data_IF_847396104030
#
_entry.id   IF_847396104030
#
_cell.length_a   1.000
_cell.length_b   1.000
_cell.length_c   1.000
_cell.angle_alpha   90.00
_cell.angle_beta   90.00
_cell.angle_gamma   90.00
#
_symmetry.space_group_name_H-M   'P 1'
#
loop_
_entity.id
_entity.type
_entity.pdbx_description
1 polymer ?
#
# COMPACT_ATOMS: atom_id res chain seq x y z
N UNK A 1 12.67 -6.36 58.41
CA UNK A 1 14.05 -5.66 57.37
C UNK A 1 14.09 -6.71 56.58
N UNK A 2 13.78 -7.43 56.48
CA UNK A 2 13.77 -8.93 55.63
C UNK A 2 13.44 -9.16 54.70
N UNK A 3 11.67 -8.76 54.64
CA UNK A 3 10.05 -9.11 53.49
C UNK A 3 10.72 -7.66 52.29
N UNK A 4 11.24 -6.87 52.54
CA UNK A 4 11.47 -5.68 51.06
C UNK A 4 12.64 -6.23 50.13
N UNK A 5 13.46 -6.76 50.37
CA UNK A 5 14.82 -7.41 49.82
C UNK A 5 14.66 -8.35 48.39
N UNK A 6 13.16 -9.01 48.51
CA UNK A 6 13.32 -9.87 47.46
C UNK A 6 12.63 -9.55 46.61
N UNK A 7 12.02 -8.26 46.34
CA UNK A 7 10.60 -7.67 45.10
C UNK A 7 12.11 -7.16 44.47
N UNK A 8 13.06 -6.32 44.99
CA UNK A 8 14.32 -5.99 44.27
C UNK A 8 14.53 -6.49 43.18
N UNK A 9 14.92 -7.78 43.41
CA UNK A 9 15.75 -8.77 42.82
C UNK A 9 14.90 -9.14 41.45
N UNK A 10 13.47 -9.69 41.58
CA UNK A 10 12.30 -9.43 40.46
C UNK A 10 12.17 -8.41 40.07
N UNK A 11 12.29 -7.11 40.59
CA UNK A 11 12.35 -5.63 39.63
C UNK A 11 13.46 -5.89 38.21
N UNK A 12 14.52 -5.96 39.06
CA UNK A 12 16.12 -5.76 38.10
C UNK A 12 16.18 -7.08 37.46
N UNK A 13 16.14 -8.17 37.28
CA UNK A 13 15.76 -9.01 36.03
C UNK A 13 14.76 -8.92 34.90
N UNK A 14 13.87 -7.73 34.66
CA UNK A 14 13.02 -7.44 33.93
C UNK A 14 13.79 -6.37 33.09
N UNK A 15 14.96 -6.13 33.53
CA UNK A 15 15.44 -4.96 32.51
C UNK A 15 16.90 -5.33 31.97
N UNK A 16 16.97 -6.47 31.43
CA UNK A 16 17.99 -6.82 30.33
C UNK A 16 17.75 -8.49 29.79
N UNK A 17 16.04 -8.44 29.64
CA UNK A 17 16.09 -9.75 29.09
C UNK A 17 15.13 -9.03 27.28
N UNK A 18 15.83 -8.42 26.51
CA UNK A 18 14.93 -8.45 25.23
C UNK A 18 14.74 -9.92 24.85
N UNK A 19 14.54 -10.69 25.41
CA UNK A 19 13.82 -12.15 25.05
C UNK A 19 12.29 -12.05 24.77
N UNK A 20 11.98 -11.97 23.98
CA UNK A 20 10.43 -12.42 23.59
C UNK A 20 9.78 -13.05 23.82
N UNK A 21 8.92 -12.30 24.94
CA UNK A 21 7.73 -12.70 26.00
C UNK A 21 7.40 -14.08 25.05
N UNK A 22 7.37 -14.32 23.84
CA UNK A 22 6.19 -15.53 22.92
C UNK A 22 7.43 -16.42 23.12
N UNK A 23 8.66 -16.51 23.29
CA UNK A 23 9.59 -17.75 22.66
C UNK A 23 10.57 -18.66 23.87
N UNK A 24 10.28 -17.32 25.11
CA UNK A 24 10.90 -17.95 26.13
C UNK A 24 9.99 -18.58 27.11
N UNK A 25 8.29 -18.16 26.74
CA UNK A 25 7.28 -18.74 28.19
C UNK A 25 7.09 -20.24 28.00
N UNK A 26 6.43 -21.18 26.68
CA UNK A 26 5.52 -22.11 26.89
C UNK A 26 6.90 -23.41 27.45
N UNK A 27 8.02 -23.83 26.40
CA UNK A 27 8.83 -24.77 27.09
C UNK A 27 9.73 -24.96 28.23
N UNK A 28 9.07 -23.92 29.35
CA UNK A 28 9.88 -23.89 31.10
C UNK A 28 8.63 -23.93 31.24
N UNK A 29 7.61 -23.60 31.40
CA UNK A 29 6.64 -23.06 32.50
C UNK A 29 5.69 -24.60 32.74
N UNK A 30 5.87 -24.72 34.26
CA UNK A 30 4.88 -25.92 35.07
C UNK A 30 3.76 -26.07 34.50
N UNK A 31 2.79 -27.14 34.36
CA UNK A 31 1.47 -27.26 34.44
C UNK A 31 0.55 -26.42 35.14
N UNK A 32 1.00 -26.02 36.28
CA UNK A 32 0.41 -24.71 37.11
C UNK A 32 0.82 -23.76 36.40
N UNK A 33 1.57 -23.24 35.76
CA UNK A 33 2.07 -21.99 35.35
C UNK A 33 1.23 -22.00 34.18
N UNK A 34 1.23 -22.97 33.26
CA UNK A 34 0.34 -22.72 31.87
C UNK A 34 -1.63 -22.90 32.24
N UNK A 35 -1.97 -23.31 33.46
CA UNK A 35 -3.16 -23.12 33.77
C UNK A 35 -3.17 -21.95 34.24
N UNK A 36 -2.18 -21.71 35.43
CA UNK A 36 -2.52 -19.84 35.34
C UNK A 36 -2.49 -18.85 34.53
N UNK A 37 -1.96 -18.92 33.16
CA UNK A 37 -1.74 -17.98 32.40
C UNK A 37 -2.04 -18.08 31.02
N UNK A 38 -1.85 -19.35 31.07
CA UNK A 38 -2.03 -19.81 29.58
C UNK A 38 -3.33 -19.19 28.30
N UNK A 39 -4.42 -18.86 29.26
CA UNK A 39 -5.37 -18.22 28.37
C UNK A 39 -5.14 -16.42 28.17
N UNK A 40 -4.64 -15.93 29.36
CA UNK A 40 -3.77 -14.69 29.57
C UNK A 40 -2.23 -14.48 27.77
N UNK A 41 -2.09 -15.43 27.64
CA UNK A 41 -0.99 -15.45 26.63
C UNK A 41 -2.06 -15.45 25.10
N UNK A 42 -2.90 -16.45 25.35
CA UNK A 42 -3.86 -16.88 24.00
C UNK A 42 -4.16 -15.24 23.98
N UNK A 43 -4.78 -14.73 25.05
CA UNK A 43 -5.77 -13.71 24.68
C UNK A 43 -4.53 -11.96 24.64
N UNK A 44 -3.64 -12.01 24.69
CA UNK A 44 -2.53 -11.43 24.32
C UNK A 44 -2.22 -11.37 22.99
N UNK A 45 -1.63 -12.80 22.48
CA UNK A 45 -1.41 -13.34 20.98
C UNK A 45 -2.82 -12.76 20.55
N UNK A 46 -3.95 -13.00 20.52
CA UNK A 46 -5.33 -12.81 20.01
C UNK A 46 -4.89 -11.21 19.52
N UNK A 47 -5.10 -10.00 20.73
CA UNK A 47 -5.00 -9.06 20.67
C UNK A 47 -4.26 -8.35 19.95
N UNK A 48 -2.92 -8.99 20.05
CA UNK A 48 -1.73 -8.38 19.49
C UNK A 48 -1.39 -8.73 17.92
N UNK A 49 -2.60 -10.10 17.88
CA UNK A 49 -2.55 -10.12 16.02
C UNK A 49 -3.47 -9.95 15.52
N UNK A 50 -4.21 -9.19 16.23
CA UNK A 50 -5.70 -9.13 15.34
C UNK A 50 -5.08 -7.28 14.78
N UNK A 51 -4.82 -6.55 15.74
CA UNK A 51 -3.95 -5.19 15.44
C UNK A 51 -2.47 -5.35 14.55
N UNK A 52 -1.91 -6.90 14.05
CA UNK A 52 -1.09 -7.05 13.67
C UNK A 52 -1.36 -7.15 12.66
N UNK A 53 -2.71 -7.79 12.53
CA UNK A 53 -3.65 -8.16 10.90
C UNK A 53 -3.70 -6.52 9.92
N UNK A 54 -4.60 -5.63 11.14
CA UNK A 54 -5.04 -4.69 10.78
C UNK A 54 -4.15 -3.90 10.31
N UNK A 55 -2.61 -3.77 10.81
CA UNK A 55 -1.90 -3.09 10.80
C UNK A 55 -1.08 -3.58 9.10
N UNK A 56 -0.73 -4.99 8.98
CA UNK A 56 0.16 -5.37 7.72
C UNK A 56 -0.83 -5.75 6.85
N UNK A 57 -2.15 -5.11 6.82
CA UNK A 57 -3.00 -5.64 5.53
C UNK A 57 -2.14 -4.58 3.95
N UNK A 58 -1.64 -3.55 4.34
CA UNK A 58 -0.99 -3.04 2.92
C UNK A 58 0.21 -3.94 2.69
N UNK A 59 0.74 -4.43 3.57
CA UNK A 59 2.05 -4.69 3.39
C UNK A 59 1.66 -6.28 2.44
N UNK A 60 0.48 -6.84 3.34
CA UNK A 60 0.04 -8.28 2.38
C UNK A 60 -0.08 -8.28 1.25
N UNK A 61 -1.11 -7.42 1.12
CA UNK A 61 -1.76 -7.13 -0.34
C UNK A 61 -0.86 -6.40 -1.42
N UNK A 62 0.07 -5.35 -0.88
CA UNK A 62 1.46 -5.60 -1.94
C UNK A 62 2.19 -6.65 -2.75
N UNK A 63 2.44 -7.20 -1.21
CA UNK A 63 3.28 -8.90 -1.33
C UNK A 63 2.68 -9.59 -2.38
N UNK A 64 1.39 -9.60 -2.45
CA UNK A 64 0.91 -10.35 -3.11
C UNK A 64 0.71 -9.53 -4.95
N UNK A 65 0.32 -8.60 -4.80
CA UNK A 65 0.67 -7.68 -6.20
C UNK A 65 1.80 -7.63 -6.78
N UNK A 66 2.72 -7.56 -6.28
CA UNK A 66 4.51 -7.25 -6.62
C UNK A 66 4.65 -8.89 -6.81
N UNK A 67 4.11 -9.85 -6.36
CA UNK A 67 4.77 -10.87 -6.66
C UNK A 67 4.11 -11.35 -7.92
N UNK A 68 2.22 -11.30 -7.68
CA UNK A 68 1.95 -11.79 -9.53
C UNK A 68 2.59 -10.58 -10.49
N UNK A 69 2.82 -9.44 -10.22
CA UNK A 69 3.08 -8.56 -11.75
C UNK A 69 4.23 -8.66 -12.09
N UNK A 70 5.32 -9.04 -10.97
CA UNK A 70 6.76 -9.06 -11.39
C UNK A 70 6.71 -11.12 -11.61
N UNK A 71 5.95 -11.81 -11.38
CA UNK A 71 6.44 -13.07 -11.50
C UNK A 71 5.35 -13.44 -13.05
N UNK A 72 5.00 -12.59 -13.58
CA UNK A 72 4.00 -12.76 -14.97
C UNK A 72 2.76 -13.69 -14.68
N UNK A 73 2.28 -13.77 -13.59
CA UNK A 73 0.75 -13.94 -13.09
C UNK A 73 -0.09 -13.25 -13.29
N UNK A 74 -0.01 -12.01 -12.88
CA UNK A 74 -0.96 -11.23 -13.52
C UNK A 74 -1.36 -11.32 -14.94
N UNK A 75 -2.36 -11.09 -15.39
CA UNK A 75 -2.88 -11.35 -16.94
C UNK A 75 -2.67 -10.12 -17.62
N UNK A 76 -2.72 -9.06 -17.20
CA UNK A 76 -3.02 -8.32 -17.86
C UNK A 76 -2.29 -7.00 -17.82
N UNK A 77 -0.49 -6.86 -17.18
CA UNK A 77 -0.35 -6.07 -16.30
C UNK A 77 1.19 -6.33 -15.75
N UNK A 78 1.88 -7.61 -16.07
CA UNK A 78 2.68 -8.25 -15.57
C UNK A 78 4.36 -7.18 -16.29
N UNK A 79 5.20 -7.20 -15.36
CA UNK A 79 6.36 -7.08 -16.02
C UNK A 79 7.61 -7.31 -14.64
N UNK A 80 8.76 -7.51 -14.99
CA UNK A 80 9.87 -7.41 -14.11
C UNK A 80 10.11 -6.14 -13.38
N UNK A 81 10.45 -5.69 -12.21
CA UNK A 81 10.70 -5.09 -11.49
C UNK A 81 11.38 -3.91 -12.37
N UNK A 82 11.54 -2.53 -11.90
CA UNK A 82 12.45 -1.74 -12.98
C UNK A 82 11.77 -1.16 -14.93
N UNK A 83 10.94 -2.06 -15.21
CA UNK A 83 9.99 -2.05 -16.03
C UNK A 83 8.65 -1.82 -15.68
N UNK A 84 7.55 -0.88 -16.63
CA UNK A 84 6.35 -0.89 -16.72
C UNK A 84 5.85 -2.14 -17.43
N UNK A 85 4.29 -2.34 -17.06
CA UNK A 85 3.64 -3.13 -16.99
C UNK A 85 2.50 -2.64 -17.69
N UNK A 86 2.05 -2.53 -18.68
CA UNK A 86 0.96 -1.62 -19.16
C UNK A 86 -0.01 -2.63 -19.48
N UNK A 87 -1.44 -1.96 -18.33
CA UNK A 87 -3.02 -2.91 -18.14
C UNK A 87 -3.65 -2.77 -19.32
N UNK A 88 -4.44 -3.54 -19.60
CA UNK A 88 -5.07 -4.10 -20.52
C UNK A 88 -4.33 -4.38 -22.04
N UNK A 89 -3.11 -4.56 -21.79
CA UNK A 89 -2.00 -4.12 -23.29
C UNK A 89 -2.10 -2.75 -23.93
N UNK A 90 -2.13 -1.54 -23.29
CA UNK A 90 -2.91 -0.35 -23.04
C UNK A 90 -4.14 0.47 -23.97
N UNK A 91 -5.00 -0.24 -23.38
CA UNK A 91 -6.44 -0.08 -23.79
C UNK A 91 -7.13 0.53 -22.16
N UNK A 92 -8.26 0.88 -22.71
CA UNK A 92 -9.19 1.58 -21.52
C UNK A 92 -9.80 0.57 -20.54
N UNK A 93 -9.71 0.60 -19.39
CA UNK A 93 -10.46 -0.65 -18.98
C UNK A 93 -12.03 -0.39 -19.17
N UNK A 94 -12.88 -2.11 -19.43
CA UNK A 94 -13.99 -2.50 -19.86
C UNK A 94 -14.62 -2.95 -18.96
N UNK A 95 -16.20 -3.69 -19.04
CA UNK A 95 -16.96 -4.07 -18.50
C UNK A 95 -16.36 -5.62 -17.89
N UNK A 96 -15.39 -6.37 -18.84
CA UNK A 96 -14.44 -7.50 -18.61
C UNK A 96 -12.97 -6.74 -17.71
N UNK A 97 -12.72 -6.11 -17.37
CA UNK A 97 -11.70 -5.92 -16.89
C UNK A 97 -11.54 -6.24 -15.06
N UNK A 98 -10.65 -7.06 -15.18
CA UNK A 98 -10.77 -7.74 -13.66
C UNK A 98 -9.56 -7.44 -12.86
N UNK A 99 -8.52 -7.32 -13.27
CA UNK A 99 -7.02 -7.01 -12.67
C UNK A 99 -6.95 -5.57 -11.62
N UNK A 100 -8.03 -4.55 -11.46
CA UNK A 100 -8.74 -4.17 -10.15
C UNK A 100 -10.06 -4.21 -9.67
N UNK A 101 -10.89 -3.63 -8.95
CA UNK A 101 -12.11 -4.15 -8.15
C UNK A 101 -13.17 -2.54 -8.97
N UNK A 102 -12.40 -1.61 -8.71
CA UNK A 102 -13.02 -0.69 -9.43
C UNK A 102 -12.18 0.63 -10.63
N UNK A 103 -11.94 -0.01 -11.71
CA UNK A 103 -10.92 0.88 -12.65
C UNK A 103 -11.53 1.80 -13.37
N UNK A 104 -10.79 3.10 -13.50
CA UNK A 104 -11.20 3.85 -13.92
C UNK A 104 -11.03 3.78 -15.47
N UNK A 105 -12.57 3.82 -16.50
CA UNK A 105 -12.59 3.65 -17.78
C UNK A 105 -11.98 4.76 -19.15
N UNK A 106 -11.52 6.13 -17.82
CA UNK A 106 -11.00 7.63 -18.81
C UNK A 106 -9.64 7.38 -18.86
N UNK A 107 -8.94 6.40 -18.28
CA UNK A 107 -7.41 6.41 -18.22
C UNK A 107 -6.69 5.32 -18.70
N UNK A 108 -5.66 5.20 -19.37
CA UNK A 108 -4.97 4.52 -19.31
C UNK A 108 -4.01 4.56 -18.30
N UNK A 109 -3.72 3.02 -17.96
CA UNK A 109 -2.69 2.35 -16.86
C UNK A 109 -1.47 1.83 -17.51
N UNK A 110 -0.43 2.31 -16.78
CA UNK A 110 0.91 1.49 -16.25
C UNK A 110 1.16 1.34 -15.31
N UNK A 111 2.05 0.48 -14.61
CA UNK A 111 2.37 0.18 -13.41
C UNK A 111 3.75 -0.88 -13.49
N UNK A 112 4.67 -0.07 -12.68
CA UNK A 112 6.07 -0.65 -11.55
C UNK A 112 6.52 -0.63 -10.43
N UNK A 113 7.12 -1.79 -10.40
CA UNK A 113 7.90 -1.83 -9.00
C UNK A 113 9.29 -1.58 -9.40
N UNK A 114 10.03 -1.04 -8.15
CA UNK A 114 11.22 -0.83 -7.69
C UNK A 114 11.84 -1.49 -6.13
N UNK A 115 13.05 -1.61 -6.57
CA UNK A 115 13.34 -2.08 -4.63
C UNK A 115 14.73 -0.96 -4.76
N UNK A 116 14.64 0.22 -3.56
CA UNK A 116 15.27 1.27 -3.73
C UNK A 116 16.46 1.16 -2.63
N UNK A 117 16.37 0.02 -1.89
CA UNK A 117 17.54 -0.12 -0.88
C UNK A 117 18.69 -0.30 -1.56
N UNK A 118 19.89 0.50 -1.59
CA UNK A 118 21.12 0.27 -2.13
C UNK A 118 21.39 1.07 -3.55
N UNK A 119 20.02 1.28 -4.38
CA UNK A 119 20.08 1.43 -5.95
C UNK A 119 18.85 2.50 -6.08
N UNK A 120 19.03 3.77 -6.25
CA UNK A 120 18.21 4.84 -6.45
C UNK A 120 17.93 4.86 -8.27
N UNK A 121 16.82 4.88 -8.35
CA UNK A 121 16.46 4.86 -10.06
C UNK A 121 16.08 6.82 -10.22
N UNK A 122 16.06 6.54 -11.72
CA UNK A 122 15.67 7.94 -12.35
C UNK A 122 14.63 7.50 -13.08
N UNK A 123 13.66 8.19 -12.97
CA UNK A 123 12.14 8.22 -13.88
C UNK A 123 11.93 9.07 -15.24
N UNK A 124 11.94 8.74 -15.80
CA UNK A 124 11.62 9.55 -17.20
C UNK A 124 10.57 9.79 -17.51
N UNK A 125 9.31 11.34 -17.52
CA UNK A 125 8.12 11.66 -17.56
C UNK A 125 8.21 11.90 -18.69
N UNK A 126 7.63 11.60 -20.18
CA UNK A 126 8.12 12.64 -21.52
C UNK A 126 7.03 13.50 -21.27
N UNK A 127 7.38 14.04 -21.97
CA UNK A 127 6.51 15.80 -22.80
C UNK A 127 5.11 15.32 -22.69
N UNK A 128 3.94 15.96 -22.26
CA UNK A 128 2.53 15.57 -22.41
C UNK A 128 2.16 16.76 -23.43
N UNK A 129 1.33 16.24 -24.51
CA UNK A 129 0.55 17.65 -25.00
C UNK A 129 -0.70 17.98 -23.82
N UNK A 130 -1.57 18.94 -24.45
CA UNK A 130 -2.75 19.56 -23.29
C UNK A 130 -3.63 18.03 -23.01
N UNK A 131 -2.85 17.13 -22.62
CA UNK A 131 -3.56 15.90 -21.78
C UNK A 131 -3.29 15.82 -20.24
N UNK A 132 -3.94 15.36 -19.82
CA UNK A 132 -4.40 15.27 -18.02
C UNK A 132 -3.57 13.93 -18.06
N UNK A 133 -2.51 14.01 -17.08
CA UNK A 133 -1.64 12.42 -16.38
C UNK A 133 -1.36 12.60 -14.84
N UNK A 134 -1.42 11.58 -14.67
CA UNK A 134 -0.23 11.55 -13.12
C UNK A 134 0.39 10.01 -12.97
N UNK A 135 1.52 10.37 -12.36
CA UNK A 135 2.14 9.20 -11.70
C UNK A 135 2.04 9.56 -10.55
N UNK A 136 1.82 8.37 -9.68
CA UNK A 136 1.47 8.30 -8.20
C UNK A 136 2.89 7.04 -7.92
N UNK A 137 3.37 7.73 -6.38
CA UNK A 137 4.01 6.97 -5.85
C UNK A 137 3.69 6.18 -4.13
N UNK A 138 3.21 5.07 -4.31
CA UNK A 138 2.90 4.65 -3.17
C UNK A 138 3.99 3.75 -2.21
N UNK A 139 3.95 3.83 -1.38
CA UNK A 139 5.12 3.40 -0.56
C UNK A 139 4.53 1.44 -0.01
N UNK A 140 4.91 1.21 0.66
CA UNK A 140 4.59 -0.90 0.52
C UNK A 140 3.63 -0.54 1.89
N UNK A 141 3.10 0.79 2.78
CA UNK A 141 1.77 0.57 3.83
C UNK A 141 0.29 1.29 2.60
N UNK A 142 0.53 1.29 1.35
CA UNK A 142 -0.46 2.08 0.25
C UNK A 142 -0.32 3.50 0.75
N UNK A 143 0.38 4.48 1.52
CA UNK A 143 0.72 5.93 1.38
C UNK A 143 1.13 5.73 -0.06
N UNK A 144 0.62 7.36 0.26
CA UNK A 144 0.56 8.09 -1.50
C UNK A 144 2.18 9.04 -1.09
N UNK A 145 3.17 9.16 -1.24
CA UNK A 145 4.44 9.91 -0.80
C UNK A 145 4.35 10.82 -2.30
N UNK A 146 4.31 10.79 -3.38
CA UNK A 146 3.85 11.54 -4.61
C UNK A 146 3.62 11.54 -5.31
N UNK A 147 3.45 12.61 -5.95
CA UNK A 147 2.33 12.70 -7.78
C UNK A 147 3.48 13.39 -8.49
N UNK A 148 3.56 13.17 -9.69
CA UNK A 148 4.53 13.75 -11.05
C UNK A 148 3.27 13.85 -11.91
N UNK A 149 2.82 15.19 -12.22
CA UNK A 149 1.35 15.44 -12.95
C UNK A 149 1.16 16.13 -13.81
N UNK A 150 0.45 16.86 -14.29
CA UNK A 150 -0.05 18.60 -14.83
C UNK A 150 -0.17 19.28 -14.21
N UNK A 151 -0.28 18.93 -12.58
CA UNK A 151 -0.94 19.71 -11.61
C UNK A 151 0.23 20.07 -10.38
N UNK A 152 1.45 19.28 -10.53
CA UNK A 152 2.56 19.29 -10.10
C UNK A 152 3.65 19.92 -11.15
N UNK A 153 4.08 19.13 -12.39
CA UNK A 153 5.01 19.55 -12.90
C UNK A 153 4.58 20.07 -14.48
N UNK A 154 3.09 20.12 -14.66
CA UNK A 154 3.34 20.74 -15.86
C UNK A 154 3.02 19.92 -17.12
N UNK A 155 3.47 19.93 -18.14
CA UNK A 155 3.37 19.37 -19.27
C UNK A 155 4.51 19.31 -19.69
N UNK A 156 5.64 19.75 -19.23
CA UNK A 156 6.86 19.63 -19.97
C UNK A 156 7.55 18.13 -19.40
N UNK A 157 6.92 17.23 -19.15
CA UNK A 157 7.95 16.44 -18.11
C UNK A 157 9.23 16.21 -17.51
N UNK A 158 9.89 15.46 -17.96
CA UNK A 158 11.26 15.50 -17.40
C UNK A 158 12.42 13.85 -16.40
N UNK A 159 13.19 14.08 -15.81
CA UNK A 159 13.87 13.16 -15.57
C UNK A 159 13.87 13.28 -13.86
N UNK A 160 13.40 12.47 -13.14
CA UNK A 160 13.08 12.73 -11.60
C UNK A 160 13.70 11.74 -10.74
N UNK A 161 14.21 11.75 -9.87
CA UNK A 161 15.53 10.64 -9.06
C UNK A 161 14.12 10.34 -8.06
N UNK A 162 13.88 8.98 -8.10
CA UNK A 162 13.50 8.02 -6.88
C UNK A 162 14.26 7.53 -6.21
N UNK A 163 14.70 7.59 -4.49
CA UNK A 163 15.39 7.31 -3.81
C UNK A 163 14.28 6.73 -2.37
N UNK A 164 14.88 5.82 -1.56
CA UNK A 164 14.77 5.93 0.10
C UNK A 164 15.31 6.81 0.74
N UNK A 165 14.58 6.92 2.20
CA UNK A 165 15.18 7.78 3.16
C UNK A 165 16.48 7.62 3.40
N UNK A 166 17.35 6.75 2.95
CA UNK A 166 18.47 6.63 3.11
C UNK A 166 19.80 7.05 2.57
N UNK A 167 19.01 7.90 1.30
CA UNK A 167 19.92 8.65 0.15
C UNK A 167 19.77 9.69 1.37
N UNK A 168 21.63 10.49 1.14
CA UNK A 168 22.29 11.25 1.59
C UNK A 168 22.51 12.48 0.81
N UNK A 169 22.84 12.00 -0.59
CA UNK A 169 23.93 12.49 -1.43
C UNK A 169 23.10 13.55 -2.26
N UNK A 170 23.55 14.59 -2.67
CA UNK A 170 22.66 15.98 -3.36
C UNK A 170 22.05 15.17 -4.88
N UNK A 171 21.23 15.85 -4.79
CA UNK A 171 20.16 15.62 -6.38
C UNK A 171 21.25 15.96 -7.31
N UNK A 172 22.00 14.89 -8.07
CA UNK A 172 22.86 14.95 -9.45
C UNK A 172 22.00 16.24 -10.68
N UNK A 173 22.67 17.02 -10.97
CA UNK A 173 22.67 17.93 -12.25
C UNK A 173 21.34 17.84 -13.19
N UNK A 174 21.01 18.68 -13.87
CA UNK A 174 19.99 18.15 -15.04
C UNK A 174 18.91 17.08 -14.21
N UNK A 175 18.42 16.66 -13.17
CA UNK A 175 17.12 16.24 -13.05
C UNK A 175 15.92 17.07 -12.39
N UNK A 176 15.33 17.01 -12.67
CA UNK A 176 14.05 18.08 -12.48
C UNK A 176 13.48 17.92 -11.22
N UNK A 177 13.64 16.94 -10.15
CA UNK A 177 13.11 16.64 -8.77
C UNK A 177 13.61 15.53 -8.31
N UNK A 178 13.00 15.40 -6.55
CA UNK A 178 13.28 14.18 -5.99
C UNK A 178 11.87 13.61 -5.65
N UNK A 179 11.85 12.92 -5.77
CA UNK A 179 11.08 11.82 -4.80
C UNK A 179 11.36 10.44 -4.20
N UNK A 180 11.63 10.76 -2.47
CA UNK A 180 11.95 9.90 -1.22
C UNK A 180 10.38 9.37 -1.45
N UNK A 181 10.81 8.27 -0.84
CA UNK A 181 9.59 6.96 -0.19
C UNK A 181 10.54 6.46 0.98
N UNK A 182 9.16 6.53 1.45
CA UNK A 182 9.53 5.89 3.72
C UNK A 182 9.61 4.08 3.21
N UNK A 183 9.74 3.59 2.17
CA UNK A 183 9.91 2.11 2.59
C UNK A 183 10.86 1.73 1.56
N UNK A 184 11.50 0.90 1.50
CA UNK A 184 12.67 0.22 0.16
C UNK A 184 12.07 -0.03 -1.35
N UNK A 185 10.48 -0.54 -0.75
CA UNK A 185 9.59 -1.19 -1.63
C UNK A 185 8.91 0.23 -2.11
N UNK A 186 8.72 0.78 -3.60
CA UNK A 186 7.69 1.59 -3.92
C UNK A 186 6.71 1.13 -5.46
N UNK A 187 5.38 1.05 -5.15
CA UNK A 187 4.54 0.94 -6.41
C UNK A 187 4.21 2.02 -7.05
N UNK A 188 4.85 2.28 -8.03
CA UNK A 188 4.70 3.21 -9.03
C UNK A 188 3.19 3.15 -10.18
N UNK A 189 2.70 3.87 -10.01
CA UNK A 189 1.02 3.70 -11.14
C UNK A 189 1.11 5.12 -11.95
N UNK A 190 1.08 4.70 -13.16
CA UNK A 190 0.50 6.07 -14.60
C UNK A 190 -0.94 5.72 -14.50
N UNK A 191 -1.29 7.03 -14.74
CA UNK A 191 -2.50 7.52 -14.93
C UNK A 191 -2.25 8.61 -16.66
N UNK A 192 -3.15 8.10 -17.25
CA UNK A 192 -3.18 9.36 -18.87
C UNK A 192 -4.69 8.69 -19.28
N UNK A 193 -5.02 10.15 -19.14
CA UNK A 193 -6.42 10.44 -19.77
C UNK A 193 -6.48 9.89 -21.55
N UNK A 194 -7.95 9.38 -21.36
CA UNK A 194 -8.18 8.40 -22.61
C UNK A 194 -9.22 8.64 -23.29
N UNK A 195 -9.29 8.23 -24.52
CA UNK A 195 -10.98 7.75 -25.25
C UNK A 195 -11.22 6.65 -25.60
N UNK A 196 -11.94 5.79 -25.95
CA UNK A 196 -11.91 4.58 -27.05
C UNK A 196 -11.73 5.32 -28.58
N UNK A 197 -11.20 6.66 -29.03
CA UNK A 197 -10.94 6.68 -30.29
C UNK A 197 -9.79 7.09 -30.03
N UNK A 198 -9.05 7.43 -29.13
CA UNK A 198 -7.33 7.63 -29.09
C UNK A 198 -6.51 6.70 -28.02
N UNK A 199 -7.33 5.93 -27.49
CA UNK A 199 -6.68 5.14 -26.57
C UNK A 199 -5.01 4.50 -27.36
N UNK A 200 -4.94 3.98 -28.61
CA UNK A 200 -4.17 2.91 -29.04
C UNK A 200 -3.15 4.55 -29.29
N UNK A 201 -3.48 5.62 -29.75
CA UNK A 201 -2.64 6.95 -29.87
C UNK A 201 -1.80 7.09 -28.63
N UNK A 202 -2.61 7.27 -27.49
CA UNK A 202 -1.67 7.22 -26.35
C UNK A 202 -1.08 6.56 -25.95
N UNK A 203 -1.07 5.46 -26.10
CA UNK A 203 -0.81 4.24 -25.48
C UNK A 203 1.01 4.34 -26.35
N UNK A 204 0.16 4.03 -27.52
CA UNK A 204 2.12 4.49 -28.47
C UNK A 204 2.92 5.74 -28.25
N UNK A 205 2.19 6.92 -27.95
CA UNK A 205 2.92 8.57 -27.80
C UNK A 205 3.40 8.83 -26.58
N UNK A 206 2.92 7.97 -25.08
CA UNK A 206 2.82 8.49 -24.38
C UNK A 206 3.25 7.33 -23.08
N UNK A 207 2.13 6.61 -22.97
CA UNK A 207 2.45 6.20 -21.95
C UNK A 207 3.37 4.63 -22.29
N UNK A 208 3.65 4.64 -23.19
CA UNK A 208 4.95 3.86 -23.96
C UNK A 208 6.22 4.51 -23.35
N UNK A 209 6.03 6.04 -23.24
CA UNK A 209 7.70 6.42 -23.41
C UNK A 209 7.79 6.95 -21.94
N UNK A 210 6.88 6.18 -20.38
CA UNK A 210 7.74 6.27 -19.57
C UNK A 210 8.68 5.30 -18.86
N UNK A 211 10.00 5.52 -18.91
CA UNK A 211 11.58 4.82 -18.38
C UNK A 211 11.27 4.90 -17.32
N UNK A 212 12.09 3.87 -16.79
CA UNK A 212 12.96 3.85 -15.35
C UNK A 212 14.17 2.99 -16.02
N UNK A 213 15.45 3.68 -15.15
CA UNK A 213 16.68 3.69 -15.18
C UNK A 213 17.56 3.60 -13.82
N UNK A 214 18.27 2.51 -13.21
CA UNK A 214 19.07 2.87 -12.02
C UNK A 214 20.20 4.10 -12.38
N UNK A 215 20.30 4.84 -11.21
CA UNK A 215 20.69 6.34 -11.36
C UNK A 215 22.22 6.30 -11.76
N UNK A 216 22.84 5.02 -11.12
CA UNK A 216 24.07 5.09 -11.80
C UNK A 216 24.16 4.50 -13.25
N UNK A 217 23.09 4.19 -14.00
CA UNK A 217 23.19 3.76 -15.58
C UNK A 217 22.67 5.21 -15.84
N UNK A 218 21.56 6.39 -15.75
CA UNK A 218 21.50 7.18 -15.89
C UNK A 218 22.69 8.15 -15.95
N UNK A 219 23.58 8.27 -14.92
CA UNK A 219 24.44 8.97 -15.19
C UNK A 219 26.05 8.99 -15.58
N UNK A 220 26.17 7.28 -16.78
CA UNK A 220 26.93 7.11 -17.30
C UNK A 220 26.84 8.25 -18.51
N UNK A 221 25.63 8.52 -19.02
CA UNK A 221 24.87 9.01 -19.99
C UNK A 221 24.19 9.93 -19.94
N UNK A 222 23.39 10.60 -19.29
CA UNK A 222 22.30 11.15 -19.26
C UNK A 222 21.12 11.57 -20.83
N UNK A 223 22.58 12.46 -21.34
CA UNK A 223 21.76 12.82 -23.12
C UNK A 223 20.99 11.83 -23.42
N UNK A 224 21.75 10.50 -23.78
CA UNK A 224 20.83 9.45 -24.25
C UNK A 224 20.70 7.98 -23.36
N UNK A 225 20.08 8.58 -22.25
CA UNK A 225 19.69 6.88 -21.13
C UNK A 225 18.45 6.21 -21.70
N UNK A 226 17.66 7.20 -22.85
CA UNK A 226 16.25 6.65 -22.49
C UNK A 226 16.49 6.56 -24.06
N UNK A 227 17.42 6.29 -24.81
CA UNK A 227 17.72 5.98 -26.24
C UNK A 227 17.75 4.02 -25.95
N UNK A 228 17.82 3.53 -24.42
CA UNK A 228 17.59 2.22 -24.45
C UNK A 228 16.42 1.66 -23.74
N UNK A 229 15.98 0.41 -23.49
CA UNK A 229 15.16 -0.56 -23.11
C UNK A 229 15.47 -0.03 -21.45
N UNK A 230 14.08 0.14 -20.40
CA UNK A 230 14.67 -0.07 -18.80
C UNK A 230 15.18 -1.26 -18.97
N UNK A 231 16.42 -1.83 -17.74
CA UNK A 231 16.59 -3.19 -17.61
C UNK A 231 16.02 -3.69 -16.56
N UNK A 232 15.46 -4.38 -16.55
CA UNK A 232 14.93 -5.60 -15.55
C UNK A 232 16.02 -5.04 -14.38
N UNK A 233 15.69 -5.28 -12.94
CA UNK A 233 16.61 -4.96 -11.99
C UNK A 233 16.89 -5.91 -11.18
N UNK A 234 18.25 -6.07 -10.66
CA UNK A 234 18.84 -7.06 -10.52
C UNK A 234 19.13 -7.30 -8.74
N UNK A 235 19.87 -8.78 -8.26
CA UNK A 235 20.10 -8.10 -6.93
C UNK A 235 18.85 -7.94 -6.15
N UNK A 236 17.10 -8.22 -6.11
CA UNK A 236 16.86 -8.13 -5.56
C UNK A 236 16.93 -9.41 -4.16
N UNK A 237 16.06 -8.76 -2.94
CA UNK A 237 16.06 -9.38 -1.82
C UNK A 237 14.59 -10.59 -2.65
N UNK A 238 14.79 -11.84 -1.66
CA UNK A 238 14.36 -12.91 -2.15
C UNK A 238 12.54 -12.46 -1.49
N UNK A 239 11.15 -12.39 -2.45
CA UNK A 239 9.98 -12.14 -2.21
C UNK A 239 9.35 -13.75 -1.41
N UNK A 240 8.68 -13.03 -0.11
CA UNK A 240 8.16 -14.67 0.30
C UNK A 240 6.55 -14.69 -0.58
N UNK A 241 6.38 -15.94 -0.98
CA UNK A 241 5.73 -16.64 -1.40
C UNK A 241 3.98 -16.05 -0.94
N UNK A 242 2.99 -15.43 -1.60
CA UNK A 242 2.33 -14.77 -0.88
C UNK A 242 1.05 -15.01 -2.13
N UNK A 243 -0.33 -15.44 -1.80
CA UNK A 243 -1.28 -15.51 -2.27
C UNK A 243 -2.47 -15.05 -1.34
N UNK A 244 -3.97 -15.05 -1.98
CA UNK A 244 -4.82 -14.23 -1.64
C UNK A 244 -5.05 -15.11 -0.72
N UNK A 245 -5.20 -16.71 -1.17
CA UNK A 245 -5.29 -18.08 0.07
C UNK A 245 -4.85 -17.72 1.46
N UNK A 246 -3.48 -17.15 1.58
CA UNK A 246 -2.92 -17.60 3.09
C UNK A 246 -3.56 -16.17 3.58
N UNK A 247 -4.50 -14.82 3.28
CA UNK A 247 -5.16 -13.83 4.07
C UNK A 247 -5.80 -14.54 5.24
N UNK A 248 -6.06 -15.66 5.62
CA UNK A 248 -6.81 -16.29 6.69
C UNK A 248 -5.58 -17.09 7.13
N UNK A 249 -5.03 -17.18 7.11
CA UNK A 249 -3.88 -18.65 7.71
C UNK A 249 -2.72 -17.66 8.52
N UNK A 250 -1.78 -18.58 9.22
CA UNK A 250 -1.02 -17.79 9.62
C UNK A 250 0.46 -17.69 9.29
N UNK A 251 0.11 -17.87 7.30
CA UNK A 251 1.13 -16.95 6.53
C UNK A 251 1.05 -15.76 6.08
N UNK A 252 -0.62 -15.15 6.38
CA UNK A 252 -0.18 -13.60 6.49
C UNK A 252 1.04 -12.93 7.24
N UNK A 253 0.93 -13.63 8.85
CA UNK A 253 1.94 -12.91 9.63
C UNK A 253 3.59 -13.16 9.09
N UNK A 254 3.71 -14.67 8.50
CA UNK A 254 4.95 -14.41 7.90
C UNK A 254 5.24 -13.53 6.59
N UNK A 255 4.25 -13.27 5.99
CA UNK A 255 4.42 -11.85 4.83
C UNK A 255 4.89 -10.78 5.76
N UNK A 256 3.76 -10.81 6.49
CA UNK A 256 4.08 -9.16 6.96
C UNK A 256 5.15 -9.10 7.66
N UNK A 257 5.70 -10.48 8.78
CA UNK A 257 6.76 -10.36 9.52
C UNK A 257 7.72 -10.08 8.84
N UNK A 258 7.91 -10.70 7.09
CA UNK A 258 9.22 -10.56 6.44
C UNK A 258 9.26 -8.85 6.12
N UNK A 259 8.24 -8.63 5.62
CA UNK A 259 8.67 -7.01 5.25
C UNK A 259 8.74 -5.90 6.48
N UNK A 260 7.89 -6.32 7.13
CA UNK A 260 8.49 -5.33 8.78
C UNK A 260 9.67 -5.26 9.29
N UNK A 261 10.19 -6.36 8.81
CA UNK A 261 11.81 -6.44 9.23
C UNK A 261 12.65 -5.43 8.16
N UNK A 262 12.35 -5.65 7.29
CA UNK A 262 12.74 -4.34 5.82
C UNK A 262 12.58 -2.95 5.50
N UNK A 263 11.64 -2.72 7.06
CA UNK A 263 11.05 -1.51 6.56
C UNK A 263 11.77 -0.66 7.79
N UNK A 264 12.34 0.91 7.80
CA UNK A 264 12.08 1.66 9.10
C UNK A 264 10.75 1.83 9.40
N UNK A 265 10.69 1.54 10.51
CA UNK A 265 9.38 1.74 11.06
C UNK A 265 9.13 3.26 11.91
N UNK A 266 8.50 4.06 11.67
CA UNK A 266 8.14 4.99 12.20
C UNK A 266 8.47 4.98 14.12
N UNK A 267 8.64 6.30 14.51
CA UNK A 267 9.06 6.20 15.78
C UNK A 267 7.54 5.86 16.63
N UNK A 268 6.51 6.58 16.11
CA UNK A 268 4.88 6.67 17.05
C UNK A 268 4.87 5.12 16.72
N UNK A 269 5.50 4.43 16.06
CA UNK A 269 4.55 2.74 15.86
C UNK A 269 5.49 1.62 16.96
N UNK A 270 6.51 2.94 17.35
CA UNK A 270 7.57 1.13 18.07
C UNK A 270 7.11 0.52 18.99
N UNK A 271 5.87 0.93 19.96
CA UNK A 271 5.28 0.24 20.87
C UNK A 271 4.52 -0.42 20.17
N UNK A 272 4.02 -0.22 19.00
CA UNK A 272 2.54 -1.86 18.54
C UNK A 272 3.74 -2.74 18.50
N UNK A 273 4.84 -1.99 17.76
CA UNK A 273 5.88 -3.48 17.04
C UNK A 273 6.53 -3.91 18.25
N UNK A 274 6.78 -3.19 19.82
CA UNK A 274 7.06 -4.36 20.26
C UNK A 274 6.07 -5.53 21.00
N UNK A 275 5.01 -5.00 20.94
CA UNK A 275 3.69 -6.14 21.15
C UNK A 275 3.71 -6.96 20.46
N UNK A 276 3.97 -6.53 18.84
CA UNK A 276 4.10 -7.88 17.81
C UNK A 276 5.38 -8.32 17.52
N UNK A 277 6.51 -8.34 18.16
CA UNK A 277 7.80 -9.15 18.55
C UNK A 277 7.52 -10.00 19.61
N UNK A 278 6.61 -9.03 20.82
CA UNK A 278 6.11 -10.26 21.93
C UNK A 278 5.03 -11.43 21.51
N UNK A 279 4.16 -11.51 20.45
CA UNK A 279 3.38 -11.97 19.80
C UNK A 279 4.11 -13.15 18.79
N UNK A 280 5.30 -13.03 18.42
CA UNK A 280 6.19 -13.68 17.66
C UNK A 280 5.98 -13.33 16.02
N UNK A 281 5.85 -12.36 15.72
CA UNK A 281 5.67 -11.49 14.37
C UNK A 281 6.09 -10.34 13.55
N UNK A 282 6.41 -8.80 14.75
CA UNK A 282 7.50 -8.17 14.99
C UNK A 282 8.62 -7.97 14.02
N UNK A 283 9.10 -7.20 14.38
CA UNK A 283 10.63 -6.55 13.11
C UNK A 283 11.88 -7.04 13.80
N UNK A 284 11.55 -7.71 14.76
CA UNK A 284 12.71 -8.04 15.81
C UNK A 284 12.84 -9.37 15.50
N UNK A 285 11.70 -10.10 15.63
CA UNK A 285 11.96 -11.88 15.09
C UNK A 285 11.72 -12.16 14.13
N UNK A 286 12.00 -13.90 13.72
CA UNK A 286 11.79 -14.30 12.58
C UNK A 286 10.65 -15.46 12.85
N UNK A 287 9.31 -15.02 11.96
CA UNK A 287 8.28 -15.96 12.22
C UNK A 287 8.14 -16.88 12.06
N UNK A 288 8.04 -18.08 12.70
CA UNK A 288 7.71 -19.76 12.29
C UNK A 288 6.58 -19.87 12.89
N UNK A 289 5.49 -20.48 12.03
CA UNK A 289 4.69 -20.74 12.76
C UNK A 289 4.77 -22.27 13.60
N UNK A 290 5.23 -23.48 13.17
CA UNK A 290 6.55 -24.50 13.67
C UNK A 290 6.64 -24.04 14.98
N UNK A 291 7.62 -22.94 15.37
CA UNK A 291 8.37 -22.76 16.62
C UNK A 291 6.86 -22.05 17.43
N UNK A 292 5.95 -21.59 17.16
CA UNK A 292 4.96 -20.89 18.08
C UNK A 292 4.02 -22.07 19.29
N UNK A 293 4.34 -21.57 20.28
CA UNK A 293 3.72 -22.09 21.41
C UNK A 293 2.35 -22.50 21.11
N UNK A 294 1.61 -23.36 21.79
CA UNK A 294 -0.08 -23.89 21.52
C UNK A 294 -0.41 -22.68 21.68
N UNK A 295 -0.24 -21.66 22.66
CA UNK A 295 -1.04 -20.26 23.41
C UNK A 295 -1.35 -19.65 22.34
N UNK A 296 0.19 -19.00 21.86
CA UNK A 296 0.57 -18.27 20.68
C UNK A 296 -0.05 -18.72 19.54
N UNK A 297 0.15 -19.95 19.15
CA UNK A 297 -0.89 -20.67 18.05
C UNK A 297 -2.26 -19.98 17.89
N UNK A 298 -2.45 -20.51 19.18
CA UNK A 298 -4.18 -20.28 18.84
C UNK A 298 -4.88 -19.40 18.81
N UNK A 299 -4.03 -18.11 19.83
CA UNK A 299 -4.37 -16.60 19.40
C UNK A 299 -4.17 -16.23 18.17
N UNK A 300 -3.40 -16.48 17.27
CA UNK A 300 -2.66 -15.98 16.27
C UNK A 300 -3.69 -16.62 15.24
N UNK A 301 -4.42 -17.75 15.46
CA UNK A 301 -5.64 -18.28 14.66
C UNK A 301 -6.17 -17.63 14.47
N UNK A 302 -7.13 -17.57 15.90
CA UNK A 302 -8.26 -16.38 16.15
C UNK A 302 -7.87 -15.31 15.26
N UNK A 303 -6.99 -14.57 15.52
CA UNK A 303 -6.62 -13.05 15.51
C UNK A 303 -6.87 -13.08 13.67
N UNK A 304 -6.52 -13.72 12.83
CA UNK A 304 -6.18 -13.93 11.56
C UNK A 304 -8.21 -13.70 10.96
N UNK A 305 -8.77 -14.77 12.01
CA UNK A 305 -9.81 -14.94 11.42
C UNK A 305 -10.96 -13.94 11.18
N UNK A 306 -10.65 -13.22 12.66
CA UNK A 306 -11.51 -12.43 13.22
C UNK A 306 -10.87 -11.14 12.57
N UNK A 307 -9.72 -10.80 12.17
CA UNK A 307 -9.09 -9.77 11.26
C UNK A 307 -9.83 -9.66 9.70
N UNK A 308 -9.88 -10.69 8.98
CA UNK A 308 -10.01 -10.66 8.24
C UNK A 308 -11.29 -10.84 7.86
N UNK A 309 -12.74 -11.12 8.71
CA UNK A 309 -14.09 -10.83 8.83
C UNK A 309 -14.03 -9.42 9.20
N UNK A 310 -13.26 -9.00 10.08
CA UNK A 310 -13.64 -7.51 10.32
C UNK A 310 -13.41 -6.34 9.29
N UNK A 311 -12.05 -7.20 8.08
CA UNK A 311 -11.96 -6.05 7.22
C UNK A 311 -12.99 -6.36 5.92
N UNK A 312 -13.53 -7.65 5.63
CA UNK A 312 -14.21 -8.02 4.96
C UNK A 312 -15.82 -7.47 5.29
N UNK A 313 -16.21 -7.14 6.33
CA UNK A 313 -17.48 -6.81 7.15
C UNK A 313 -17.42 -4.98 6.77
N UNK A 314 -16.20 -4.47 6.68
CA UNK A 314 -15.83 -2.98 6.92
C UNK A 314 -16.36 -2.74 5.50
N UNK A 315 -15.22 -3.70 4.28
CA UNK A 315 -15.66 -3.89 2.89
C UNK A 315 -17.15 -3.14 2.38
N UNK A 316 -18.02 -4.17 3.07
CA UNK A 316 -19.84 -4.27 2.98
C UNK A 316 -20.28 -2.90 3.59
N UNK A 317 -19.73 -1.94 4.41
CA UNK A 317 -20.32 -1.26 4.58
C UNK A 317 -19.85 0.73 4.02
N UNK A 318 -20.84 1.28 3.60
CA UNK A 318 -20.85 2.16 3.44
C UNK A 318 -19.98 3.71 3.71
N UNK A 319 -19.05 4.08 3.11
CA UNK A 319 -18.12 4.95 4.15
C UNK A 319 -18.63 6.45 4.55
N UNK A 320 -19.92 6.96 4.46
CA UNK A 320 -20.90 7.72 4.82
C UNK A 320 -21.99 7.37 5.58
N UNK A 321 -22.56 8.08 6.51
CA UNK A 321 -23.75 7.50 6.89
C UNK A 321 -25.05 8.75 6.98
N UNK A 322 -24.96 9.58 5.75
CA UNK A 322 -25.46 11.10 6.03
C UNK A 322 -27.28 11.10 5.48
N UNK A 323 -27.43 9.54 5.21
CA UNK A 323 -28.87 9.54 4.50
C UNK A 323 -28.52 9.12 3.04
N UNK A 324 -28.46 10.19 2.27
CA UNK A 324 -28.19 10.14 0.70
C UNK A 324 -27.78 9.47 0.11
N UNK A 325 -27.10 7.93 0.53
CA UNK A 325 -26.57 6.71 -0.55
C UNK A 325 -25.84 7.43 -0.47
N UNK A 326 -25.09 8.24 -0.94
CA UNK A 326 -23.55 8.99 -1.55
C UNK A 326 -22.42 8.59 -0.36
N UNK A 327 -21.38 8.48 -0.59
CA UNK A 327 -20.37 8.51 -0.25
C UNK A 327 -19.20 8.83 -0.65
N UNK A 328 -18.46 9.64 0.10
CA UNK A 328 -17.06 10.17 -0.43
C UNK A 328 -15.83 9.78 0.40
N UNK A 329 -14.94 9.34 0.43
CA UNK A 329 -13.55 9.06 1.34
C UNK A 329 -13.52 9.79 2.23
N UNK A 330 -13.48 9.55 3.43
CA UNK A 330 -13.05 10.59 4.21
C UNK A 330 -11.63 11.46 3.91
N UNK A 331 -11.12 12.21 4.88
CA UNK A 331 -10.26 13.03 4.94
C UNK A 331 -9.04 12.69 5.32
N UNK A 332 -8.02 12.50 4.68
CA UNK A 332 -6.94 11.49 5.04
C UNK A 332 -6.95 10.04 4.53
N UNK A 333 -7.73 9.85 3.08
CA UNK A 333 -7.36 8.47 2.80
C UNK A 333 -6.16 8.43 2.04
N UNK A 334 -5.46 7.62 2.07
CA UNK A 334 -4.12 7.31 1.63
C UNK A 334 -2.75 7.99 2.08
N UNK A 335 -3.24 8.87 3.47
CA UNK A 335 -2.44 9.17 4.32
C UNK A 335 -2.54 8.84 5.77
N UNK A 336 -2.20 7.40 5.84
CA UNK A 336 -2.56 6.35 7.01
C UNK A 336 -2.85 6.95 7.89
N UNK A 337 -1.02 7.64 8.90
CA UNK A 337 -0.69 7.98 10.03
C UNK A 337 -0.93 7.02 11.06
N UNK A 338 -1.42 7.21 12.10
CA UNK A 338 -2.03 5.93 12.73
C UNK A 338 -3.02 5.58 12.76
N UNK A 339 -3.80 5.61 11.97
CA UNK A 339 -5.07 5.48 11.41
C UNK A 339 -4.92 3.93 10.79
N UNK A 340 -4.39 2.97 11.58
CA UNK A 340 -4.46 1.74 11.21
C UNK A 340 -6.08 0.82 11.18
N UNK A 341 -6.89 1.24 11.17
CA UNK A 341 -8.31 0.89 10.96
C UNK A 341 -8.89 1.17 9.36
N UNK A 342 -8.35 2.57 9.35
CA UNK A 342 -8.72 2.55 7.72
C UNK A 342 -7.55 2.44 6.65
N UNK A 343 -6.67 1.86 7.30
CA UNK A 343 -5.36 1.36 5.93
C UNK A 343 -5.60 0.23 5.33
N UNK A 344 -6.56 -0.68 6.22
CA UNK A 344 -6.99 -2.25 5.45
C UNK A 344 -8.43 -1.53 4.40
N UNK A 345 -9.30 -0.84 4.78
CA UNK A 345 -10.24 -0.26 3.51
C UNK A 345 -9.47 0.23 3.16
N UNK A 346 -8.94 1.17 3.06
CA UNK A 346 -8.21 2.14 1.97
C UNK A 346 -7.33 1.29 1.13
N UNK A 347 -6.51 0.16 1.36
CA UNK A 347 -5.65 -0.57 0.98
C UNK A 347 -6.31 -1.38 -0.06
N UNK A 348 -7.80 -1.58 0.12
CA UNK A 348 -8.67 -2.49 -0.83
C UNK A 348 -9.74 -1.64 -1.82
N UNK A 349 -9.89 -0.45 -0.80
CA UNK A 349 -10.31 0.73 -1.83
C UNK A 349 -9.56 1.38 -2.57
N UNK A 350 -8.28 2.44 -1.96
CA UNK A 350 -7.88 3.06 -2.49
C UNK A 350 -6.76 2.74 -3.86
N UNK A 351 -6.68 1.21 -4.40
CA UNK A 351 -6.64 0.79 -5.60
C UNK A 351 -7.53 1.66 -6.75
N UNK A 352 -8.52 1.86 -6.18
CA UNK A 352 -9.62 2.60 -7.51
C UNK A 352 -9.67 4.06 -7.24
N UNK A 353 -9.33 4.26 -5.95
CA UNK A 353 -9.63 5.87 -5.64
C UNK A 353 -8.40 6.72 -5.33
N UNK A 354 -7.76 7.54 -6.05
CA UNK A 354 -7.09 8.43 -5.33
C UNK A 354 -7.33 9.02 -4.12
N UNK A 355 -6.07 9.26 -3.48
CA UNK A 355 -6.09 9.43 -1.83
C UNK A 355 -6.20 11.38 -2.03
N UNK A 356 -6.88 12.08 -0.65
CA UNK A 356 -7.44 12.98 -0.73
C UNK A 356 -6.39 13.56 -0.11
N UNK A 357 -5.13 14.27 -1.01
CA UNK A 357 -4.52 15.26 -1.02
C UNK A 357 -5.63 16.42 -1.47
N UNK A 358 -4.92 17.79 -1.22
CA UNK A 358 -5.48 19.25 -1.53
C UNK A 358 -5.55 19.21 -2.58
N UNK A 359 -4.79 18.50 -3.52
CA UNK A 359 -4.38 18.53 -4.92
C UNK A 359 -5.34 17.40 -6.16
N UNK A 360 -5.72 16.69 -5.40
CA UNK A 360 -6.40 15.04 -6.54
C UNK A 360 -7.83 15.27 -6.53
N UNK A 361 -8.64 14.61 -7.43
CA UNK A 361 -9.40 14.51 -7.91
C UNK A 361 -10.93 13.95 -7.26
N UNK A 362 -11.85 13.99 -6.11
CA UNK A 362 -12.87 13.61 -5.42
C UNK A 362 -13.29 12.69 -6.50
N UNK A 363 -13.44 11.07 -5.79
CA UNK A 363 -14.66 10.37 -6.84
C UNK A 363 -15.67 9.91 -5.90
N UNK A 364 -16.57 10.67 -6.07
CA UNK A 364 -17.90 10.11 -5.24
C UNK A 364 -18.26 8.79 -5.12
N UNK A 365 -19.22 7.95 -4.62
CA UNK A 365 -19.59 6.70 -4.54
C UNK A 365 -21.31 6.98 -4.29
N UNK A 366 -22.01 6.04 -4.84
CA UNK A 366 -23.96 5.92 -4.37
C UNK A 366 -23.42 4.33 -4.08
N UNK A 367 -24.43 3.63 -3.16
CA UNK A 367 -24.74 2.94 -2.42
C UNK A 367 -26.14 2.82 -2.13
N UNK A 368 -27.17 2.90 -2.78
CA UNK A 368 -28.25 3.40 -2.31
C UNK A 368 -28.84 2.16 -1.25
N UNK A 369 -29.75 2.63 -0.44
CA UNK A 369 -30.49 2.75 0.81
C UNK A 369 -31.86 3.11 0.84
N UNK A 370 -32.93 2.41 -0.11
CA UNK A 370 -34.30 2.98 0.24
C UNK A 370 -35.22 2.53 -1.18
N UNK A 371 -36.02 1.42 -0.67
CA UNK A 371 -37.08 1.05 -1.56
C UNK A 371 -35.74 -0.25 -1.56
N UNK A 372 -36.80 -1.83 -1.21
CA UNK A 372 -36.31 -3.09 -1.59
C UNK A 372 -36.07 -3.82 -2.97
N UNK A 373 -35.04 -3.25 -3.66
CA UNK A 373 -34.20 -3.33 -4.52
C UNK A 373 -32.93 -2.77 -4.91
N UNK A 374 -31.52 -3.79 -4.99
CA UNK A 374 -30.46 -3.30 -5.42
C UNK A 374 -30.78 -2.54 -6.53
N UNK A 375 -29.50 -1.51 -7.22
CA UNK A 375 -29.29 -1.12 -8.70
C UNK A 375 -28.84 -2.38 -9.25
N UNK A 376 -30.00 -3.19 -9.77
CA UNK A 376 -30.31 -4.04 -10.69
C UNK A 376 -30.16 -3.47 -12.14
N UNK A 377 -29.57 -4.19 -12.97
CA UNK A 377 -29.63 -3.82 -14.72
C UNK A 377 -31.07 -3.63 -15.27
N UNK A 378 -32.07 -4.44 -14.41
CA UNK A 378 -33.28 -4.74 -14.53
C UNK A 378 -34.65 -3.50 -14.39
N UNK A 379 -33.67 -2.54 -13.31
CA UNK A 379 -34.63 -1.04 -13.45
C UNK A 379 -34.09 0.20 -13.67
N UNK A 380 -34.87 0.88 -14.66
CA UNK A 380 -34.42 2.12 -14.90
C UNK A 380 -33.87 3.06 -13.57
N UNK A 381 -32.64 3.58 -13.31
CA UNK A 381 -32.51 4.68 -12.62
C UNK A 381 -32.18 6.06 -13.03
N UNK A 382 -32.59 7.36 -12.29
CA UNK A 382 -31.79 8.32 -12.88
C UNK A 382 -31.38 9.45 -12.10
N UNK A 383 -30.11 9.70 -12.55
CA UNK A 383 -29.39 10.29 -11.23
C UNK A 383 -29.20 12.17 -12.13
N UNK A 384 -30.23 13.23 -10.73
CA UNK A 384 -30.14 14.66 -11.65
C UNK A 384 -28.78 15.33 -11.26
N UNK A 385 -27.89 15.59 -11.85
CA UNK A 385 -26.59 16.42 -11.13
C UNK A 385 -27.08 17.89 -11.64
N UNK A 386 -26.80 18.89 -10.28
CA UNK A 386 -27.22 20.33 -10.63
C UNK A 386 -25.97 20.81 -11.08
N UNK A 387 -25.34 21.87 -12.46
CA UNK A 387 -24.46 22.24 -12.47
C UNK A 387 -24.66 23.84 -11.54
N UNK A 388 -24.00 23.94 -10.93
CA UNK A 388 -22.92 25.21 -9.82
C UNK A 388 -22.80 26.36 -11.41
N UNK A 389 -23.79 27.24 -12.01
CA UNK A 389 -22.95 27.88 -12.63
C UNK A 389 -22.06 28.83 -11.53
N UNK A 390 -21.30 29.10 -11.55
CA UNK A 390 -20.46 30.39 -10.85
C UNK A 390 -21.00 31.66 -11.30
N UNK A 391 -21.17 32.80 -10.29
CA UNK A 391 -21.67 34.02 -10.92
C UNK A 391 -20.38 34.56 -11.71
N UNK A 392 -21.24 35.21 -12.57
CA UNK A 392 -20.26 35.59 -13.46
C UNK A 392 -20.20 37.72 -12.24
N UNK A 393 -18.73 37.60 -12.34
CA UNK A 393 -18.29 39.07 -11.68
C UNK A 393 -19.28 40.37 -12.49
N UNK A 394 -20.23 40.88 -12.09
CA UNK A 394 -21.12 42.04 -12.27
C UNK A 394 -20.13 43.35 -12.32
N UNK A 395 -20.07 43.21 -13.76
CA UNK A 395 -19.33 44.71 -13.92
C UNK A 395 -19.70 45.57 -13.03
N UNK A 396 -18.84 46.45 -12.76
CA UNK A 396 -18.84 47.61 -11.98
C UNK A 396 -18.90 48.43 -13.65
N UNK A 397 -19.67 49.02 -14.00
CA UNK A 397 -20.03 50.17 -15.01
C UNK A 397 -19.97 51.86 -14.20
N UNK A 398 -19.59 52.53 -14.91
CA UNK A 398 -18.60 53.48 -14.38
C UNK A 398 -18.65 54.21 -12.72
#
# INVERSE_FOLDING_TARGET
MVHIRNWFIVFMALWSASATIATAADSAWSKEQQQAFGQSVTDFARSAGLLGYLYGMPLFEFSVAELRQTRGIAKDNSAPHGQFGYFNGGRLSDHTTTWFAVPNPDVLYASAWLYLKGQPYVIHVPPMDDIWYSVQFENYFSVDEAYLSTRTIGQKGGDFLITDQEWQPPLPPGLAGHVRISTPRVWILTRIAATRDNEKERHLRYERRFQLLPLADYLKSPATAWDRPSPTQANLPTLPEADYAMRETLDFFRIVNHHLRQIDIPATDQGLMAMFDAAGFGPRVVFDPAKLTPQVRAGLEQAVKEGYRYVDTMRAAPMSNDGSGWSVAPPGLGTFGQNSSCAPSASMVAWARTSRRRRSTPTPTAIPRGVCSPVTTTTPSLSRLGRHRRPSPSGRSP
#
